data_IF_459324563250
#
_entry.id   IF_459324563250
#
_cell.length_a   1.000
_cell.length_b   1.000
_cell.length_c   1.000
_cell.angle_alpha   90.00
_cell.angle_beta   90.00
_cell.angle_gamma   90.00
#
_symmetry.space_group_name_H-M   'P 1'
#
loop_
_entity.id
_entity.type
_entity.pdbx_description
1 polymer ?
#
# COMPACT_ATOMS: atom_id res chain seq x y z
N UNK A 1 5.69 21.12 -12.83
CA UNK A 1 5.04 20.39 -13.45
C UNK A 1 5.39 18.94 -12.21
N UNK A 2 4.22 18.16 -12.25
CA UNK A 2 4.91 17.31 -10.94
C UNK A 2 3.88 16.63 -9.98
N UNK A 3 2.75 17.38 -10.11
CA UNK A 3 1.01 16.52 -9.13
C UNK A 3 0.29 16.39 -9.95
N UNK A 4 -0.55 15.61 -10.64
CA UNK A 4 -1.46 15.38 -11.48
C UNK A 4 -0.69 14.53 -12.36
N UNK A 5 0.39 14.23 -12.69
CA UNK A 5 0.68 13.45 -14.40
C UNK A 5 -0.67 12.70 -14.02
N UNK A 6 -1.33 12.69 -15.58
CA UNK A 6 -2.53 11.98 -15.93
C UNK A 6 -3.29 10.95 -14.72
N UNK A 7 -2.72 9.81 -14.24
CA UNK A 7 -3.28 8.69 -13.41
C UNK A 7 -4.02 9.03 -12.08
N UNK A 8 -3.76 9.87 -11.38
CA UNK A 8 -4.05 10.16 -10.16
C UNK A 8 -5.24 11.49 -10.02
N UNK A 9 -5.09 12.20 -11.42
CA UNK A 9 -5.98 12.99 -11.49
C UNK A 9 -7.04 12.16 -12.13
N UNK A 10 -6.85 11.24 -13.11
CA UNK A 10 -8.18 10.51 -13.59
C UNK A 10 -8.75 9.69 -12.27
N UNK A 11 -7.87 9.44 -11.53
CA UNK A 11 -8.22 8.59 -10.07
C UNK A 11 -9.15 9.79 -9.08
N UNK A 12 -8.97 10.67 -9.10
CA UNK A 12 -9.72 11.78 -8.01
C UNK A 12 -10.50 12.31 -8.76
N UNK A 13 -10.93 12.26 -10.17
CA UNK A 13 -11.83 12.67 -11.03
C UNK A 13 -13.14 11.85 -11.05
N UNK A 14 -12.68 10.62 -11.12
CA UNK A 14 -13.86 9.74 -11.27
C UNK A 14 -14.39 9.76 -9.84
N UNK A 15 -13.17 9.51 -8.94
CA UNK A 15 -14.25 9.02 -7.31
C UNK A 15 -14.45 10.71 -6.70
N UNK A 16 -14.63 11.62 -7.00
CA UNK A 16 -15.32 12.84 -7.02
C UNK A 16 -16.15 13.15 -7.78
N UNK A 17 -16.91 12.35 -9.23
CA UNK A 17 -18.00 12.54 -10.04
C UNK A 17 -17.72 13.74 -10.97
N UNK A 18 -16.24 14.41 -10.64
CA UNK A 18 -15.80 15.09 -11.81
C UNK A 18 -16.03 14.97 -13.08
N UNK A 19 -15.89 13.55 -13.71
CA UNK A 19 -16.05 13.18 -14.79
C UNK A 19 -17.39 12.60 -15.12
N UNK A 20 -18.08 12.46 -14.06
CA UNK A 20 -19.26 11.25 -14.51
C UNK A 20 -20.19 12.08 -13.70
N UNK A 21 -20.34 13.52 -13.51
CA UNK A 21 -21.04 14.23 -12.91
C UNK A 21 -22.12 13.59 -11.17
N UNK A 22 -21.82 11.99 -10.57
CA UNK A 22 -22.06 12.17 -9.65
C UNK A 22 -20.50 10.90 -8.83
N UNK A 23 -20.34 10.97 -7.57
CA UNK A 23 -19.59 10.34 -7.33
C UNK A 23 -18.87 8.55 -7.72
N UNK A 24 -18.06 8.41 -8.48
CA UNK A 24 -18.28 7.00 -8.85
C UNK A 24 -17.11 6.22 -8.68
N UNK A 25 -17.37 5.32 -7.68
CA UNK A 25 -16.30 4.04 -7.16
C UNK A 25 -15.78 3.44 -7.94
N UNK A 26 -15.29 3.70 -9.27
CA UNK A 26 -14.93 2.45 -9.90
C UNK A 26 -13.51 3.16 -10.57
N UNK A 27 -12.50 2.85 -10.56
CA UNK A 27 -11.29 2.96 -11.73
C UNK A 27 -10.45 1.89 -11.80
N UNK A 28 -10.03 1.92 -12.75
CA UNK A 28 -8.64 0.76 -13.29
C UNK A 28 -7.13 0.54 -12.57
N UNK A 29 -7.38 1.64 -11.97
CA UNK A 29 -5.70 1.80 -10.99
C UNK A 29 -6.04 1.33 -9.13
N UNK A 30 -7.05 1.25 -8.96
CA UNK A 30 -7.30 1.14 -7.54
C UNK A 30 -8.14 0.25 -7.56
N UNK A 31 -8.70 0.16 -6.22
CA UNK A 31 -9.39 -1.66 -5.84
C UNK A 31 -10.56 -0.66 -5.70
N UNK A 32 -12.10 -1.54 -5.92
CA UNK A 32 -13.33 -0.94 -5.77
C UNK A 32 -13.86 -0.54 -4.35
N UNK A 33 -13.42 -1.61 -3.66
CA UNK A 33 -13.43 -1.52 -2.01
C UNK A 33 -13.23 0.31 -1.56
N UNK A 34 -11.70 0.43 -1.99
CA UNK A 34 -11.61 1.62 -1.83
C UNK A 34 -11.84 2.83 -2.28
N UNK A 35 -12.61 2.49 -3.39
CA UNK A 35 -13.22 3.72 -4.06
C UNK A 35 -14.50 4.02 -3.94
N UNK A 36 -14.96 2.60 -3.21
CA UNK A 36 -16.17 2.84 -2.45
C UNK A 36 -16.29 4.05 -1.34
N UNK A 37 -14.93 3.84 -0.01
CA UNK A 37 -14.72 4.60 0.90
C UNK A 37 -14.62 5.97 0.52
N UNK A 38 -13.88 6.34 -0.87
CA UNK A 38 -13.66 7.58 -0.84
C UNK A 38 -14.81 8.22 -1.35
N UNK A 39 -15.42 7.44 -2.69
CA UNK A 39 -16.87 8.02 -3.45
C UNK A 39 -17.86 8.60 -2.15
N UNK A 40 -17.88 7.67 -0.99
CA UNK A 40 -18.34 7.59 0.48
C UNK A 40 -18.22 9.20 0.52
N UNK A 41 -17.14 9.55 0.82
CA UNK A 41 -16.38 10.48 1.87
C UNK A 41 -16.78 11.92 0.73
N UNK A 42 -17.02 11.85 -0.86
CA UNK A 42 -16.47 13.06 -1.76
C UNK A 42 -18.57 13.01 -1.90
N UNK A 43 -19.38 12.37 -1.25
CA UNK A 43 -20.73 12.92 -1.39
C UNK A 43 -21.04 13.41 -0.05
N UNK A 44 -20.37 13.28 1.01
CA UNK A 44 -20.30 13.63 2.01
C UNK A 44 -20.24 15.31 2.08
N UNK A 45 -18.47 15.83 1.77
CA UNK A 45 -18.14 16.30 1.82
C UNK A 45 -17.18 16.78 0.17
N UNK A 46 -17.99 17.07 -0.65
CA UNK A 46 -17.03 17.35 -2.20
C UNK A 46 -16.17 18.58 -2.67
N UNK A 47 -15.97 19.40 -1.46
CA UNK A 47 -15.22 20.07 -1.39
C UNK A 47 -13.58 19.93 -1.07
N UNK A 48 -13.71 18.89 0.00
CA UNK A 48 -12.01 17.85 0.21
C UNK A 48 -11.75 17.07 -0.56
N UNK A 49 -10.25 17.20 -0.83
CA UNK A 49 -9.47 16.18 -1.90
C UNK A 49 -8.95 15.30 -1.73
N UNK A 50 -10.25 14.22 -1.23
CA UNK A 50 -10.09 12.84 -0.18
C UNK A 50 -9.17 12.03 -0.47
N UNK A 51 -8.64 11.99 -1.82
CA UNK A 51 -7.95 11.43 -2.48
C UNK A 51 -6.33 11.53 -2.28
N UNK A 52 -6.25 13.14 -2.25
CA UNK A 52 -4.98 13.57 -1.83
C UNK A 52 -4.96 13.59 -0.28
N UNK A 53 -5.80 14.07 0.43
CA UNK A 53 -5.79 13.49 1.93
C UNK A 53 -5.20 12.34 2.55
N UNK A 54 -6.00 10.96 1.90
CA UNK A 54 -5.92 10.03 2.03
C UNK A 54 -4.23 9.64 1.42
N UNK A 55 -3.91 10.23 0.62
CA UNK A 55 -2.55 9.87 0.02
C UNK A 55 -1.55 10.59 0.72
N UNK A 56 -1.73 11.92 1.30
CA UNK A 56 -0.33 12.48 2.25
C UNK A 56 -0.77 12.08 3.69
N UNK A 57 -2.18 11.18 4.26
CA UNK A 57 -1.93 10.98 5.77
C UNK A 57 -1.24 9.42 5.63
N UNK A 58 -1.45 8.65 4.39
CA UNK A 58 -0.83 7.65 4.80
C UNK A 58 1.08 7.49 4.55
N UNK A 59 0.91 8.32 3.69
CA UNK A 59 2.77 8.85 3.73
C UNK A 59 3.08 9.26 5.31
N UNK A 60 2.15 10.04 5.65
CA UNK A 60 2.82 10.86 7.38
C UNK A 60 2.91 9.77 8.33
N UNK A 61 1.72 8.36 7.92
CA UNK A 61 1.91 7.64 8.89
C UNK A 61 3.07 6.32 8.97
N UNK A 62 3.11 6.66 7.63
CA UNK A 62 4.58 5.37 7.13
C UNK A 62 5.81 6.40 7.63
N UNK A 63 6.05 7.23 7.17
CA UNK A 63 6.83 7.99 7.57
C UNK A 63 7.22 8.19 9.04
N UNK A 64 6.16 8.10 9.82
CA UNK A 64 6.26 8.02 11.48
C UNK A 64 6.75 7.33 11.95
N UNK A 65 5.75 5.94 11.46
CA UNK A 65 6.55 4.62 11.82
C UNK A 65 7.70 4.12 11.53
N UNK A 66 8.01 4.25 10.55
CA UNK A 66 9.66 4.23 9.79
C UNK A 66 10.62 4.75 10.87
N UNK A 67 10.58 6.01 11.33
CA UNK A 67 11.28 7.36 12.03
C UNK A 67 11.13 6.41 13.17
N UNK A 68 9.69 6.44 13.96
CA UNK A 68 9.73 5.99 15.47
C UNK A 68 10.41 4.89 15.32
N UNK A 69 10.43 3.55 14.24
CA UNK A 69 11.42 2.11 14.44
C UNK A 69 12.83 2.26 14.24
N UNK A 70 13.10 2.89 13.72
CA UNK A 70 14.51 3.60 13.26
C UNK A 70 15.13 3.60 14.48
N UNK A 71 14.20 5.06 15.40
CA UNK A 71 14.74 5.46 17.14
C UNK A 71 14.53 4.74 17.69
N UNK A 72 13.65 3.61 17.70
CA UNK A 72 13.49 2.47 18.61
C UNK A 72 14.73 1.22 18.71
N UNK A 73 15.05 1.08 17.09
CA UNK A 73 16.48 0.16 17.23
C UNK A 73 17.61 0.40 17.30
N UNK A 74 17.92 1.88 17.02
CA UNK A 74 19.28 2.76 17.02
C UNK A 74 19.36 2.95 19.00
N UNK A 75 18.41 2.68 19.55
CA UNK A 75 18.08 2.86 21.00
C UNK A 75 18.69 1.73 21.66
N UNK A 76 18.26 0.48 20.98
CA UNK A 76 18.33 -1.03 21.30
C UNK A 76 19.25 -1.49 21.02
N UNK A 77 19.97 -1.23 19.88
CA UNK A 77 21.51 -1.85 19.96
C UNK A 77 22.40 -0.61 20.09
N UNK A 78 22.23 0.09 21.19
CA UNK A 78 23.03 1.10 21.22
C UNK A 78 23.86 1.92 20.27
N UNK A 79 23.52 2.59 19.17
CA UNK A 79 24.13 3.12 17.93
C UNK A 79 24.06 4.47 18.17
N UNK A 80 25.52 4.60 17.83
CA UNK A 80 25.78 6.32 17.75
C UNK A 80 24.84 7.44 17.67
N UNK A 81 25.20 8.24 17.94
CA UNK A 81 24.22 9.26 17.12
C UNK A 81 24.42 10.12 16.12
N UNK A 82 25.44 9.80 15.44
CA UNK A 82 25.41 9.90 14.05
C UNK A 82 24.51 8.94 13.40
N UNK A 83 24.52 7.40 13.81
CA UNK A 83 24.05 6.64 13.38
C UNK A 83 22.59 6.78 13.47
N UNK A 84 22.01 7.18 14.34
CA UNK A 84 20.59 7.67 14.73
C UNK A 84 20.28 8.84 13.69
N UNK A 85 20.58 9.71 13.71
CA UNK A 85 20.06 11.58 13.53
C UNK A 85 20.37 11.67 12.18
N UNK A 86 21.66 11.53 11.66
CA UNK A 86 22.21 11.50 9.94
C UNK A 86 20.86 10.98 9.36
N UNK A 87 20.58 9.59 9.22
CA UNK A 87 19.79 8.84 8.29
C UNK A 87 18.49 9.67 8.39
N UNK A 88 18.13 10.18 9.22
CA UNK A 88 16.46 10.71 9.31
C UNK A 88 16.54 12.33 8.99
N UNK A 89 17.52 13.02 9.56
CA UNK A 89 17.90 14.12 8.95
C UNK A 89 17.61 14.29 7.32
N UNK A 90 18.94 13.01 6.90
CA UNK A 90 18.85 12.96 5.11
C UNK A 90 17.70 12.54 4.83
N UNK A 91 16.90 11.98 5.14
CA UNK A 91 15.62 11.16 4.62
C UNK A 91 14.95 12.50 4.73
N UNK A 92 14.91 13.31 5.52
CA UNK A 92 13.62 14.47 5.76
C UNK A 92 14.24 16.30 5.50
N UNK A 93 15.18 16.23 4.77
CA UNK A 93 15.18 17.03 4.50
C UNK A 93 15.48 16.79 2.06
N UNK A 94 16.58 15.68 2.25
CA UNK A 94 16.21 15.10 0.90
C UNK A 94 15.04 14.29 0.10
N UNK A 95 14.61 13.38 0.35
CA UNK A 95 13.81 12.47 0.17
C UNK A 95 11.94 12.90 0.14
N UNK A 96 11.82 13.10 1.51
CA UNK A 96 10.39 13.11 2.09
C UNK A 96 9.80 14.50 1.23
N UNK A 97 10.27 15.40 1.28
CA UNK A 97 9.58 16.96 0.44
C UNK A 97 9.72 16.38 -0.97
N UNK A 98 10.28 15.45 -1.59
CA UNK A 98 10.22 15.33 -2.87
C UNK A 98 8.73 14.24 -2.90
N UNK A 99 9.30 13.23 -2.20
CA UNK A 99 7.79 12.58 -2.13
C UNK A 99 6.57 12.42 -1.89
N UNK A 100 6.49 13.96 -0.80
CA UNK A 100 5.28 14.76 -0.21
C UNK A 100 4.63 15.55 -1.54
N UNK A 101 5.47 15.97 -1.78
CA UNK A 101 5.10 17.21 -2.83
C UNK A 101 4.70 16.37 -4.49
N UNK A 102 5.24 15.19 -4.14
CA UNK A 102 5.06 14.32 -5.96
C UNK A 102 4.21 13.06 -5.36
N UNK A 103 3.37 13.40 -4.48
CA UNK A 103 2.55 12.10 -4.36
C UNK A 103 2.14 11.30 -5.13
N UNK A 104 2.70 10.11 -5.47
CA UNK A 104 1.72 9.32 -6.58
C UNK A 104 0.52 7.91 -6.21
N UNK A 105 0.23 7.65 -6.74
CA UNK A 105 -0.60 6.31 -6.42
C UNK A 105 0.06 5.08 -5.99
N UNK A 106 1.96 5.15 -6.95
CA UNK A 106 2.43 3.75 -6.98
C UNK A 106 3.15 4.13 -5.95
N UNK A 107 3.89 5.17 -5.12
CA UNK A 107 4.85 5.55 -4.24
C UNK A 107 4.25 5.55 -2.74
N UNK A 108 2.83 5.76 -2.82
CA UNK A 108 1.80 5.84 -0.82
C UNK A 108 1.84 4.75 -0.97
N UNK A 109 1.42 3.72 -1.31
CA UNK A 109 1.10 1.79 -0.72
C UNK A 109 2.66 1.47 -0.14
N UNK A 110 3.81 1.85 -1.23
CA UNK A 110 5.00 1.80 -0.68
C UNK A 110 5.54 2.76 0.41
N UNK A 111 5.18 3.62 0.78
CA UNK A 111 5.90 4.04 2.18
C UNK A 111 5.11 4.22 3.20
N UNK A 112 3.93 4.07 3.38
CA UNK A 112 2.89 3.58 3.97
C UNK A 112 2.99 1.82 4.99
N UNK A 113 3.33 0.69 3.89
CA UNK A 113 3.04 -0.50 3.95
C UNK A 113 4.62 -0.44 4.62
N UNK A 114 5.89 0.04 4.13
CA UNK A 114 6.91 0.01 5.08
C UNK A 114 7.57 0.66 6.04
N UNK A 115 6.52 1.29 6.27
CA UNK A 115 6.88 2.10 7.66
C UNK A 115 5.88 1.30 9.05
N UNK A 116 4.85 0.43 8.58
CA UNK A 116 4.38 -0.71 9.37
C UNK A 116 5.26 -2.01 9.31
N UNK A 117 5.63 -2.47 8.40
CA UNK A 117 7.15 -3.51 8.15
C UNK A 117 7.95 -3.69 8.88
N UNK A 118 8.16 -2.06 8.89
CA UNK A 118 9.99 -1.95 10.72
C UNK A 118 9.64 -2.66 11.63
N UNK A 119 8.26 -2.59 11.49
CA UNK A 119 7.57 -2.93 13.38
C UNK A 119 8.44 -4.60 13.28
N UNK A 120 8.30 -5.49 12.66
CA UNK A 120 9.13 -6.70 11.98
C UNK A 120 10.58 -6.66 12.66
N UNK A 121 11.13 -5.53 12.41
CA UNK A 121 12.78 -5.68 12.87
C UNK A 121 12.83 -5.54 14.13
N UNK A 122 12.02 -4.35 14.80
CA UNK A 122 12.50 -4.69 16.38
C UNK A 122 12.76 -5.43 16.97
N UNK A 123 14.10 -5.53 17.51
CA UNK A 123 14.19 -6.48 19.04
C UNK A 123 13.59 -6.75 19.61
N UNK A 124 12.84 -8.02 19.50
CA UNK A 124 11.75 -7.96 20.69
C UNK A 124 12.36 -8.34 22.68
N UNK A 125 12.04 -7.87 22.92
CA UNK A 125 12.03 -7.73 24.65
C UNK A 125 11.21 -8.87 25.48
N UNK A 126 10.92 -10.05 24.56
CA UNK A 126 10.87 -11.07 24.90
C UNK A 126 9.20 -11.84 23.61
N UNK A 127 8.21 -12.65 24.13
CA UNK A 127 7.27 -13.53 22.94
C UNK A 127 6.64 -12.33 22.06
N UNK A 128 6.42 -13.16 20.92
CA UNK A 128 5.74 -11.99 19.95
C UNK A 128 4.63 -12.08 20.23
N UNK A 129 4.07 -10.80 20.04
CA UNK A 129 2.48 -10.63 20.22
C UNK A 129 1.60 -10.69 18.93
N UNK A 130 0.76 -11.50 19.02
CA UNK A 130 -0.21 -11.67 17.62
C UNK A 130 -0.37 -10.06 16.61
N UNK A 131 -0.56 -8.82 17.12
CA UNK A 131 -0.74 -7.60 17.14
C UNK A 131 0.53 -7.08 16.27
N UNK A 132 1.39 -8.09 16.13
CA UNK A 132 3.11 -7.25 15.97
C UNK A 132 3.24 -7.65 14.56
N UNK A 133 2.60 -8.29 14.13
CA UNK A 133 2.68 -9.71 12.83
C UNK A 133 1.05 -8.71 12.43
N UNK A 134 -0.27 -8.84 12.96
CA UNK A 134 -1.10 -8.59 12.03
C UNK A 134 -1.16 -7.03 11.35
N UNK A 135 -0.85 -6.05 12.72
CA UNK A 135 -0.65 -4.52 12.37
C UNK A 135 0.12 -4.34 10.55
N UNK A 136 1.12 -5.18 10.42
CA UNK A 136 1.88 -4.79 9.06
C UNK A 136 0.66 -5.89 7.86
N UNK A 137 0.12 -7.18 7.97
CA UNK A 137 -0.84 -7.29 7.36
C UNK A 137 -2.04 -6.72 6.45
N UNK A 138 -2.48 -6.01 7.63
CA UNK A 138 -3.57 -4.87 7.42
C UNK A 138 -3.12 -3.91 7.11
N UNK A 139 -1.83 -3.39 7.02
CA UNK A 139 -1.26 -2.40 6.31
C UNK A 139 -1.34 -2.75 4.88
N UNK A 140 0.13 -4.15 4.38
CA UNK A 140 0.16 -4.64 3.38
C UNK A 140 -1.62 -4.96 2.44
N UNK A 141 -2.30 -4.95 3.07
CA UNK A 141 -3.80 -5.14 2.45
C UNK A 141 -4.39 -3.69 2.08
N UNK A 142 -4.23 -2.90 2.88
CA UNK A 142 -4.62 -1.29 2.95
C UNK A 142 -3.68 -0.91 1.34
N UNK A 143 -2.60 -1.22 1.40
CA UNK A 143 -1.62 -0.60 0.61
C UNK A 143 -1.88 -1.06 -1.11
N UNK A 144 -2.49 -2.62 -1.04
CA UNK A 144 -2.73 -3.53 -2.18
C UNK A 144 -4.41 -2.54 -3.04
N UNK A 145 -5.30 -2.13 -1.97
CA UNK A 145 -6.19 -1.53 -2.43
C UNK A 145 -5.91 -0.39 -3.19
N UNK A 146 -5.24 0.60 -2.82
CA UNK A 146 -4.50 1.42 -3.29
C UNK A 146 -3.33 1.13 -4.59
N UNK A 147 -2.50 -0.07 -4.53
CA UNK A 147 -1.93 -0.79 -5.75
C UNK A 147 -1.58 -1.86 -5.66
N UNK A 148 -2.61 -2.78 -6.63
CA UNK A 148 -2.35 -4.10 -6.17
C UNK A 148 -0.91 -4.85 -6.42
N UNK A 149 0.14 -3.85 -7.58
CA UNK A 149 1.45 -4.56 -7.92
C UNK A 149 2.39 -3.92 -6.70
N UNK A 150 2.36 -2.97 -6.49
CA UNK A 150 3.13 -2.52 -5.04
C UNK A 150 2.75 -3.65 -3.87
N UNK A 151 1.50 -3.58 -3.90
CA UNK A 151 1.09 -4.17 -2.43
C UNK A 151 1.83 -5.83 -2.42
N UNK A 152 1.70 -6.40 -4.05
CA UNK A 152 1.88 -8.05 -3.98
C UNK A 152 3.69 -8.08 -3.89
N UNK A 153 4.52 -7.07 -4.39
CA UNK A 153 5.52 -6.68 -3.90
C UNK A 153 6.19 -6.51 -2.53
N UNK A 154 5.41 -5.95 -1.84
CA UNK A 154 5.31 -5.85 -0.57
C UNK A 154 4.84 -7.26 0.58
N UNK A 155 3.78 -8.32 0.01
CA UNK A 155 3.26 -9.02 0.52
C UNK A 155 4.76 -9.85 0.37
N UNK A 156 5.54 -9.82 -0.80
CA UNK A 156 6.40 -10.95 -0.56
C UNK A 156 7.71 -10.40 0.51
N UNK A 157 7.90 -9.70 0.68
CA UNK A 157 8.94 -8.39 1.83
C UNK A 157 8.26 -9.16 3.05
N UNK A 158 7.15 -9.36 3.30
CA UNK A 158 6.42 -9.58 4.57
C UNK A 158 6.61 -10.69 5.08
N UNK A 159 6.34 -11.41 3.79
CA UNK A 159 6.66 -12.99 4.34
C UNK A 159 7.41 -13.41 4.62
N UNK A 160 8.60 -13.08 3.66
CA UNK A 160 9.82 -13.15 3.98
C UNK A 160 10.26 -12.87 5.53
N UNK A 161 10.05 -11.47 6.14
CA UNK A 161 10.20 -10.83 7.22
C UNK A 161 9.48 -12.01 8.37
N UNK A 162 8.57 -12.51 8.34
CA UNK A 162 7.41 -13.52 9.34
C UNK A 162 8.75 -14.70 9.12
N UNK A 163 8.52 -15.18 7.79
CA UNK A 163 9.50 -16.30 7.64
C UNK A 163 11.10 -16.29 8.51
N UNK A 164 11.78 -15.10 8.08
CA UNK A 164 12.93 -15.43 9.15
C UNK A 164 12.56 -14.71 10.47
N UNK A 165 11.59 -14.23 10.97
CA UNK A 165 11.37 -13.85 12.44
C UNK A 165 11.04 -15.41 13.31
N UNK A 166 9.81 -15.79 12.52
CA UNK A 166 9.66 -16.98 13.49
C UNK A 166 10.78 -18.05 12.90
N UNK A 167 11.65 -18.26 12.33
CA UNK A 167 12.56 -19.33 12.31
C UNK A 167 13.45 -18.97 13.10
N UNK A 168 13.96 -17.28 13.28
CA UNK A 168 14.72 -17.06 14.45
C UNK A 168 14.88 -16.92 15.57
N UNK A 169 13.48 -16.68 16.03
CA UNK A 169 12.89 -16.99 17.27
C UNK A 169 12.44 -17.99 18.08
N UNK A 170 11.30 -18.71 17.02
CA UNK A 170 10.91 -20.06 17.76
C UNK A 170 11.86 -21.59 17.34
N UNK A 171 12.48 -20.97 16.18
CA UNK A 171 12.68 -22.53 15.59
C UNK A 171 11.92 -23.24 14.62
N UNK A 172 12.52 -24.29 14.08
CA UNK A 172 11.67 -24.86 13.75
C UNK A 172 10.56 -26.17 14.28
N UNK A 173 9.36 -25.95 14.52
CA UNK A 173 8.42 -26.65 15.36
C UNK A 173 7.02 -27.33 14.52
N UNK A 174 6.31 -27.92 14.80
CA UNK A 174 5.25 -27.83 14.00
C UNK A 174 4.15 -27.05 14.28
N UNK A 175 4.04 -26.07 15.26
CA UNK A 175 3.51 -25.41 15.94
C UNK A 175 3.70 -23.79 15.48
N UNK A 176 5.05 -23.67 14.78
CA UNK A 176 5.59 -22.60 14.37
C UNK A 176 4.85 -22.71 12.31
N UNK A 177 5.32 -23.83 11.62
CA UNK A 177 5.04 -24.31 10.91
C UNK A 177 3.33 -24.44 10.40
N UNK A 178 2.74 -24.59 11.58
CA UNK A 178 1.12 -24.34 11.66
C UNK A 178 0.43 -22.59 11.45
N UNK A 179 1.35 -22.37 12.48
CA UNK A 179 1.33 -20.75 12.24
C UNK A 179 1.67 -20.04 11.20
N UNK A 180 2.58 -20.35 10.43
CA UNK A 180 2.89 -20.01 9.41
C UNK A 180 1.97 -20.56 8.52
N UNK A 181 1.63 -21.60 8.01
CA UNK A 181 0.44 -22.03 7.06
C UNK A 181 -0.90 -21.51 7.32
N UNK A 182 -1.46 -20.90 8.40
CA UNK A 182 -2.75 -20.08 9.03
C UNK A 182 -2.56 -18.73 8.58
N UNK A 183 -1.30 -17.90 8.36
CA UNK A 183 -0.82 -17.30 8.03
C UNK A 183 -0.63 -16.88 6.72
N UNK A 184 -0.16 -17.92 5.66
CA UNK A 184 0.09 -17.79 4.60
C UNK A 184 -1.69 -18.27 3.67
N UNK A 185 -2.31 -19.21 4.36
CA UNK A 185 -4.02 -19.01 4.13
C UNK A 185 -4.80 -17.68 4.25
N UNK A 186 -4.66 -17.34 5.42
CA UNK A 186 -5.52 -16.00 5.81
C UNK A 186 -5.28 -14.72 5.00
N UNK A 187 -4.00 -14.33 5.41
CA UNK A 187 -3.22 -13.30 4.80
C UNK A 187 -3.36 -13.45 3.08
N UNK A 188 -3.23 -14.50 1.86
CA UNK A 188 -3.11 -14.73 0.88
C UNK A 188 -4.97 -14.75 0.35
N UNK A 189 -5.60 -15.48 0.85
CA UNK A 189 -6.84 -15.45 0.69
C UNK A 189 -7.52 -14.53 0.85
N UNK A 190 -7.11 -13.83 1.48
CA UNK A 190 -7.79 -11.97 2.16
C UNK A 190 -7.48 -10.87 0.73
N UNK A 191 -5.81 -11.46 0.94
CA UNK A 191 -5.02 -10.22 -0.56
C UNK A 191 -5.76 -10.25 -1.69
N UNK A 192 -6.03 -12.19 -2.39
CA UNK A 192 -6.59 -12.78 -3.32
C UNK A 192 -8.00 -12.20 -3.83
N UNK A 193 -8.73 -12.41 -2.55
CA UNK A 193 -10.68 -11.91 -2.29
C UNK A 193 -10.47 -10.90 -2.93
N UNK A 194 -9.91 -9.72 -2.34
CA UNK A 194 -9.82 -8.01 -2.70
C UNK A 194 -9.79 -8.04 -4.16
N UNK A 195 -8.65 -8.61 -4.72
CA UNK A 195 -8.23 -8.37 -6.04
C UNK A 195 -9.36 -9.00 -6.71
N UNK A 196 -9.79 -10.39 -6.59
CA UNK A 196 -10.98 -11.32 -7.47
C UNK A 196 -12.26 -10.45 -7.72
N UNK A 197 -12.31 -9.89 -6.13
CA UNK A 197 -13.68 -9.12 -5.89
C UNK A 197 -13.42 -7.67 -6.82
N UNK A 198 -12.64 -6.70 -6.68
CA UNK A 198 -12.49 -6.36 -7.70
C UNK A 198 -12.50 -6.17 -9.48
N UNK A 199 -12.21 -7.51 -9.27
CA UNK A 199 -12.04 -8.02 -10.95
C UNK A 199 -13.78 -8.39 -10.74
N UNK A 200 -14.45 -9.12 -10.78
CA UNK A 200 -15.27 -9.00 -10.92
C UNK A 200 -16.18 -8.05 -10.52
N UNK A 201 -16.18 -6.99 -10.03
CA UNK A 201 -16.89 -5.84 -10.10
C UNK A 201 -16.67 -4.80 -11.10
N UNK A 202 -15.20 -5.04 -11.58
CA UNK A 202 -15.14 -4.30 -13.16
C UNK A 202 -15.79 -5.21 -14.20
N UNK A 203 -15.84 -6.69 -14.42
CA UNK A 203 -16.52 -7.68 -15.22
C UNK A 203 -18.01 -7.24 -15.46
N UNK A 204 -18.76 -6.41 -14.38
CA UNK A 204 -20.25 -6.05 -14.17
C UNK A 204 -20.10 -4.53 -15.24
N UNK A 205 -19.06 -3.98 -14.23
CA UNK A 205 -19.45 -2.66 -14.85
C UNK A 205 -18.53 -1.86 -16.43
N UNK A 206 -17.50 -2.62 -16.99
CA UNK A 206 -17.04 -2.45 -18.21
C UNK A 206 -17.91 -3.01 -19.41
N UNK A 207 -18.09 -2.26 -19.94
CA UNK A 207 -19.15 -2.23 -21.27
C UNK A 207 -18.31 -3.00 -22.12
N UNK A 208 -18.96 -4.08 -22.88
CA UNK A 208 -17.98 -5.13 -24.23
C UNK A 208 -17.54 -4.16 -25.04
N UNK A 209 -17.65 -2.34 -25.50
CA UNK A 209 -17.17 -1.60 -25.92
C UNK A 209 -16.19 -1.61 -25.72
N UNK A 210 -16.11 -1.22 -24.16
CA UNK A 210 -14.88 -0.20 -23.91
C UNK A 210 -13.84 -1.28 -23.57
N UNK A 211 -14.27 -2.66 -23.69
CA UNK A 211 -13.07 -3.86 -23.32
C UNK A 211 -12.72 -3.94 -25.13
N UNK A 212 -13.51 -4.10 -25.87
CA UNK A 212 -13.10 -4.24 -27.28
C UNK A 212 -12.05 -2.63 -28.11
N UNK A 213 -12.55 -1.45 -27.32
CA UNK A 213 -11.79 -0.64 -27.90
C UNK A 213 -9.79 -0.63 -27.17
N UNK A 214 -10.54 -0.99 -25.77
CA UNK A 214 -8.97 -0.83 -25.16
C UNK A 214 -7.79 -2.33 -25.57
N UNK A 215 -8.54 -3.58 -25.95
CA UNK A 215 -7.74 -4.50 -26.57
C UNK A 215 -7.79 -4.41 -27.62
N UNK A 216 -7.66 -3.30 -28.92
CA UNK A 216 -7.18 -2.23 -29.97
C UNK A 216 -6.90 -1.61 -29.61
N UNK A 217 -6.66 -0.60 -28.85
CA UNK A 217 -5.84 0.61 -28.15
C UNK A 217 -4.52 -0.28 -28.02
N UNK A 218 -4.34 -1.57 -26.69
CA UNK A 218 -3.03 -2.18 -26.36
C UNK A 218 -2.64 -2.74 -27.39
N UNK A 219 -3.21 -3.59 -28.35
CA UNK A 219 -2.62 -4.07 -29.66
C UNK A 219 -1.53 -2.77 -30.65
N UNK A 220 -2.51 -2.11 -30.83
CA UNK A 220 -2.15 -1.01 -31.55
C UNK A 220 -0.79 -0.46 -31.24
N UNK A 221 -1.00 0.13 -29.06
CA UNK A 221 0.10 0.43 -28.70
C UNK A 221 1.24 -0.79 -28.26
N UNK A 222 1.56 -1.70 -28.26
CA UNK A 222 2.29 -2.44 -27.91
C UNK A 222 3.12 -3.32 -29.55
N UNK A 223 2.28 -3.03 -30.33
CA UNK A 223 2.75 -3.86 -31.65
C UNK A 223 4.51 -2.70 -31.56
N UNK A 224 5.66 -3.87 -31.98
CA UNK A 224 7.04 -2.86 -32.00
C UNK A 224 6.28 -2.15 -33.44
N UNK A 225 6.38 -0.77 -33.63
CA UNK A 225 6.67 -0.47 -34.92
C UNK A 225 7.52 -0.64 -36.23
N UNK A 226 7.43 -1.08 -36.76
CA UNK A 226 7.99 -1.67 -38.08
C UNK A 226 8.81 -0.60 -38.89
#
# INVERSE_FOLDING_TARGET
>A
MGYMTNDDHGIQNALSGFTTGTPYPYHQFINCILGYLLSFFYRMLPQIQWWYVMSILCMLTGIYYMYRNWLILCRTEDAGRIMTYLPIAFCSFFLWPYYLSRSAFTVVPAIFTLGFLTSLLLPGKGRIRIRDILIPCLACLFGSLIRYETGMVLACYLSLCVFYYCVREEGWNRKMVAALVVYLVVFGASFLGCHQYDKYVASQTETDEFREFNRGRIQYMDYPRL
#
